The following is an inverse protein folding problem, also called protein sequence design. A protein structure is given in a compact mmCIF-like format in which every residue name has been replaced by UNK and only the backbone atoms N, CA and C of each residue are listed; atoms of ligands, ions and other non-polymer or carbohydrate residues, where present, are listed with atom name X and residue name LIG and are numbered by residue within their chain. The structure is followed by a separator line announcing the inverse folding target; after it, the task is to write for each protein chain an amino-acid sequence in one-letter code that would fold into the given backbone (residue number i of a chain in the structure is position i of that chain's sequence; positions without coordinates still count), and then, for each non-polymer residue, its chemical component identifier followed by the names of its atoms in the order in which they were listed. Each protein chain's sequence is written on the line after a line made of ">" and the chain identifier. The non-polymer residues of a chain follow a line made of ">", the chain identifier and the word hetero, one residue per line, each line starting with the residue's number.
data_IF_147086444356
#
_entry.id   IF_147086444356
#
_cell.length_a   1.000
_cell.length_b   1.000
_cell.length_c   1.000
_cell.angle_alpha   90.00
_cell.angle_beta   90.00
_cell.angle_gamma   90.00
#
_symmetry.space_group_name_H-M   'P 1'
#
loop_
_entity.id
_entity.type
_entity.pdbx_description
1 polymer ?
#
# COMPACT_ATOMS: atom_id res chain seq x y z
N UNK A 1 16.92 -22.40 11.19
CA UNK A 1 16.73 -20.82 10.22
C UNK A 1 15.74 -19.94 10.52
N UNK A 2 15.76 -18.73 10.89
CA UNK A 2 14.53 -18.11 11.09
C UNK A 2 13.66 -17.72 9.91
N UNK A 3 12.69 -17.88 9.75
CA UNK A 3 11.89 -18.21 8.43
C UNK A 3 10.98 -16.60 8.18
N UNK A 4 11.90 -16.24 7.36
CA UNK A 4 11.01 -14.54 6.73
C UNK A 4 9.71 -14.77 6.27
N UNK A 5 8.50 -13.79 6.36
CA UNK A 5 7.38 -13.70 5.61
C UNK A 5 7.61 -13.66 4.32
N UNK A 6 8.85 -12.52 3.85
CA UNK A 6 9.13 -12.12 2.55
C UNK A 6 10.57 -12.26 2.19
N UNK A 7 11.03 -11.60 1.57
CA UNK A 7 12.66 -11.27 1.07
C UNK A 7 12.63 -11.13 -0.72
N UNK A 8 14.44 -11.31 -0.35
CA UNK A 8 14.62 -11.14 -1.49
C UNK A 8 16.05 -11.61 -1.22
N UNK A 9 16.50 -12.98 -2.06
CA UNK A 9 17.60 -13.34 -2.05
C UNK A 9 18.33 -13.38 -2.90
N UNK A 10 19.48 -13.13 -3.15
CA UNK A 10 20.59 -13.09 -4.34
C UNK A 10 19.77 -12.14 -5.57
N UNK A 11 18.90 -10.89 -5.14
CA UNK A 11 18.12 -10.26 -6.28
C UNK A 11 18.96 -9.20 -6.79
N UNK A 12 18.82 -9.60 -7.96
CA UNK A 12 19.46 -8.27 -9.57
C UNK A 12 18.71 -7.88 -10.25
N UNK A 13 18.58 -6.45 -10.53
CA UNK A 13 17.65 -6.43 -11.80
C UNK A 13 18.43 -5.13 -11.98
N UNK A 14 18.30 -4.48 -13.63
CA UNK A 14 18.77 -3.14 -13.92
C UNK A 14 17.94 -3.17 -14.96
N UNK A 15 17.63 -1.69 -15.64
CA UNK A 15 16.40 -1.18 -16.42
C UNK A 15 18.00 -0.75 -17.25
N UNK A 16 17.81 -0.79 -18.47
CA UNK A 16 18.33 -0.39 -19.52
C UNK A 16 20.15 -0.17 -19.34
N UNK A 17 20.38 1.09 -19.17
CA UNK A 17 21.40 1.40 -18.82
C UNK A 17 21.99 1.22 -16.85
N UNK A 18 20.86 1.44 -16.51
CA UNK A 18 20.44 1.23 -15.19
C UNK A 18 20.90 0.46 -13.99
N UNK A 19 21.64 -0.23 -12.69
CA UNK A 19 21.55 -1.43 -11.95
C UNK A 19 20.56 -0.42 -11.03
N UNK A 20 19.81 -1.18 -10.96
CA UNK A 20 18.73 -0.79 -9.34
C UNK A 20 18.97 -2.06 -8.54
N UNK A 21 19.23 -3.09 -8.73
CA UNK A 21 20.07 -4.27 -7.56
C UNK A 21 20.76 -5.15 -7.90
N UNK A 22 21.93 -5.22 -7.33
CA UNK A 22 22.99 -6.05 -7.27
C UNK A 22 23.47 -6.86 -6.17
N UNK A 23 22.64 -8.34 -6.42
CA UNK A 23 23.02 -9.96 -5.46
C UNK A 23 22.30 -9.27 -3.71
N UNK A 24 21.06 -8.23 -3.77
CA UNK A 24 20.66 -7.72 -2.34
C UNK A 24 19.65 -9.55 -2.25
N UNK A 25 20.24 -9.23 -0.71
CA UNK A 25 19.26 -10.22 0.23
C UNK A 25 18.76 -9.44 1.53
N UNK A 26 17.56 -9.86 1.79
CA UNK A 26 17.04 -9.52 2.92
C UNK A 26 15.63 -9.79 3.20
N UNK A 27 15.29 -9.71 4.45
CA UNK A 27 14.21 -10.39 4.78
C UNK A 27 13.26 -10.05 5.94
N UNK A 28 12.01 -9.65 5.30
CA UNK A 28 11.23 -9.12 6.16
C UNK A 28 10.17 -10.36 7.51
N UNK A 29 10.58 -10.05 8.76
CA UNK A 29 9.10 -10.71 9.45
C UNK A 29 8.72 -10.23 10.19
N UNK A 30 7.91 -11.33 11.09
CA UNK A 30 6.50 -11.30 11.30
C UNK A 30 6.86 -9.41 12.68
N UNK A 31 5.97 -8.65 12.53
CA UNK A 31 5.97 -7.33 13.13
C UNK A 31 7.42 -6.43 12.90
N UNK A 32 7.98 -6.52 11.91
CA UNK A 32 8.66 -5.79 11.10
C UNK A 32 8.20 -4.48 10.46
N UNK A 33 8.71 -3.22 11.25
CA UNK A 33 8.32 -1.80 10.38
C UNK A 33 9.35 -1.50 9.73
N UNK A 34 9.67 -1.37 8.21
CA UNK A 34 10.69 -0.83 7.72
C UNK A 34 10.52 0.05 7.24
N UNK A 35 11.08 1.18 6.94
CA UNK A 35 11.33 2.41 6.45
C UNK A 35 12.41 2.45 5.34
N UNK A 36 11.77 2.25 3.98
CA UNK A 36 12.63 2.42 2.67
C UNK A 36 12.70 4.29 2.23
N UNK A 37 14.57 4.56 2.33
CA UNK A 37 14.61 5.71 1.85
C UNK A 37 15.64 5.94 0.89
N UNK A 38 15.21 7.10 -0.23
CA UNK A 38 16.35 7.36 -1.14
C UNK A 38 15.45 8.42 -1.87
N UNK A 39 16.51 8.53 -3.14
CA UNK A 39 15.84 9.60 -3.98
C UNK A 39 15.09 8.48 -4.92
N UNK A 40 14.24 9.62 -5.64
CA UNK A 40 13.20 9.65 -6.82
C UNK A 40 14.31 8.79 -7.69
N UNK A 41 13.96 7.29 -8.06
CA UNK A 41 14.43 6.81 -9.22
C UNK A 41 15.58 5.75 -8.53
N UNK A 42 15.85 5.63 -7.36
CA UNK A 42 16.92 4.69 -6.83
C UNK A 42 15.91 3.57 -6.65
N UNK A 43 14.75 3.03 -7.10
CA UNK A 43 14.41 1.94 -7.22
C UNK A 43 13.15 1.84 -5.79
N UNK A 44 12.92 2.49 -5.28
CA UNK A 44 11.76 1.74 -3.99
C UNK A 44 10.96 1.23 -4.32
N UNK A 45 10.04 2.17 -5.53
CA UNK A 45 9.35 1.85 -6.12
C UNK A 45 9.27 0.00 -6.66
N UNK A 46 9.96 0.19 -7.31
CA UNK A 46 10.43 -1.12 -7.77
C UNK A 46 10.50 -2.60 -7.20
N UNK A 47 11.16 -2.15 -5.70
CA UNK A 47 11.29 -2.86 -4.64
C UNK A 47 10.03 -3.54 -4.23
N UNK A 48 8.92 -2.48 -4.17
CA UNK A 48 7.80 -2.98 -3.82
C UNK A 48 7.18 -3.76 -5.01
N UNK A 49 7.38 -3.69 -5.92
CA UNK A 49 6.74 -3.97 -7.30
C UNK A 49 7.40 -5.97 -7.02
N UNK A 50 8.55 -5.77 -6.51
CA UNK A 50 9.43 -7.07 -6.78
C UNK A 50 8.62 -8.05 -5.44
N UNK A 51 8.11 -7.39 -4.30
CA UNK A 51 7.54 -8.01 -3.32
C UNK A 51 6.54 -8.21 -3.63
N UNK A 52 5.30 -7.63 -4.70
CA UNK A 52 4.15 -7.88 -4.88
C UNK A 52 3.96 -8.74 -5.62
N UNK A 53 5.11 -8.88 -7.04
CA UNK A 53 5.30 -9.88 -7.73
C UNK A 53 4.68 -9.32 -9.56
N UNK A 54 4.76 -8.08 -9.56
CA UNK A 54 4.45 -7.30 -10.76
C UNK A 54 5.39 -7.21 -11.38
N UNK A 55 6.44 -7.50 -10.68
CA UNK A 55 8.18 -6.70 -11.49
C UNK A 55 9.28 -8.62 -11.18
N UNK A 56 9.81 -8.72 -12.27
CA UNK A 56 10.37 -9.95 -11.91
C UNK A 56 11.63 -9.65 -11.87
N UNK A 57 12.67 -10.18 -10.97
CA UNK A 57 14.05 -10.06 -10.91
C UNK A 57 14.83 -10.82 -12.16
N UNK A 58 16.24 -9.99 -12.53
CA UNK A 58 17.25 -10.22 -13.39
C UNK A 58 17.46 -11.93 -13.23
N UNK A 59 18.05 -11.93 -12.00
CA UNK A 59 18.41 -13.15 -10.83
C UNK A 59 18.03 -12.75 -9.64
N UNK A 60 18.16 -14.24 -8.99
CA UNK A 60 17.34 -14.19 -8.14
C UNK A 60 16.35 -14.65 -7.47
N UNK A 61 15.82 -14.78 -6.61
CA UNK A 61 14.35 -14.91 -6.40
C UNK A 61 13.50 -14.13 -5.21
N UNK A 62 12.43 -13.67 -5.26
CA UNK A 62 11.77 -12.75 -4.32
C UNK A 62 10.79 -13.94 -3.20
N UNK A 63 10.84 -15.33 -2.32
CA UNK A 63 10.27 -15.98 -1.96
C UNK A 63 9.32 -15.34 -0.65
N UNK A 64 8.11 -15.34 -0.75
CA UNK A 64 6.73 -15.21 -0.03
C UNK A 64 6.35 -16.39 0.78
N UNK A 65 6.00 -16.50 2.19
CA UNK A 65 5.75 -17.35 2.48
C UNK A 65 3.95 -17.60 2.02
N UNK A 66 3.58 -18.76 1.98
CA UNK A 66 2.71 -19.47 1.26
C UNK A 66 1.42 -19.22 2.14
N UNK A 67 0.54 -18.14 1.84
CA UNK A 67 -0.85 -17.93 2.56
C UNK A 67 -1.08 -16.78 2.69
N UNK A 68 0.29 -16.19 2.50
CA UNK A 68 0.33 -14.58 3.05
C UNK A 68 -0.26 -13.32 2.18
N UNK A 69 -1.09 -12.69 2.55
CA UNK A 69 -1.86 -11.57 2.16
C UNK A 69 -1.00 -10.08 1.94
N UNK A 70 -0.85 -9.25 0.96
CA UNK A 70 -0.25 -8.23 0.84
C UNK A 70 -1.36 -7.26 0.18
N UNK A 71 -1.25 -6.35 1.31
CA UNK A 71 -1.89 -4.91 0.77
C UNK A 71 -0.89 -3.78 0.20
N UNK A 72 -0.86 -3.23 -0.75
CA UNK A 72 0.31 -2.19 -1.54
C UNK A 72 -0.70 -1.02 -1.51
N UNK A 73 -0.37 0.16 -1.33
CA UNK A 73 -0.64 1.62 -1.25
C UNK A 73 0.48 1.85 -2.95
N UNK A 74 0.10 1.61 -3.83
CA UNK A 74 0.66 2.19 -5.09
C UNK A 74 0.79 3.68 -5.51
N UNK A 75 1.78 4.03 -6.40
CA UNK A 75 1.64 5.32 -7.06
C UNK A 75 0.19 5.67 -7.92
N UNK A 76 -0.09 4.44 -8.45
CA UNK A 76 -1.56 4.39 -9.16
C UNK A 76 -2.38 3.84 -8.29
N UNK A 77 -3.58 4.17 -7.56
CA UNK A 77 -4.24 3.51 -7.05
C UNK A 77 -5.13 2.51 -8.37
N UNK A 78 -6.06 1.36 -7.57
CA UNK A 78 -6.69 0.40 -8.69
C UNK A 78 -8.09 0.84 -8.45
N UNK A 79 -8.56 2.10 -8.38
CA UNK A 79 -10.08 2.21 -7.93
C UNK A 79 -11.09 2.97 -9.22
N UNK A 80 -12.06 2.04 -9.09
CA UNK A 80 -12.55 2.63 -10.14
C UNK A 80 -13.57 3.65 -10.38
N UNK A 81 -13.39 4.94 -11.28
CA UNK A 81 -13.85 6.15 -11.16
C UNK A 81 -15.51 6.18 -11.73
N UNK A 82 -15.97 5.23 -11.97
CA UNK A 82 -17.51 5.38 -11.65
C UNK A 82 -18.25 4.42 -10.50
N UNK A 83 -16.98 3.75 -9.60
CA UNK A 83 -17.80 3.34 -8.31
C UNK A 83 -17.65 4.32 -7.20
N UNK A 84 -18.96 4.67 -6.23
CA UNK A 84 -18.69 5.46 -5.32
C UNK A 84 -17.54 5.26 -4.28
N UNK A 85 -17.22 6.31 -3.26
CA UNK A 85 -16.71 5.99 -2.27
C UNK A 85 -16.62 4.78 -1.20
N UNK A 86 -18.16 4.63 -0.74
CA UNK A 86 -18.63 3.61 -0.30
C UNK A 86 -18.33 2.39 -0.80
N UNK A 87 -18.60 2.18 -2.31
CA UNK A 87 -18.28 1.18 -2.69
C UNK A 87 -16.93 0.87 -2.79
N UNK A 88 -16.06 1.74 -3.42
CA UNK A 88 -14.58 1.37 -3.50
C UNK A 88 -13.83 1.31 -2.01
N UNK A 89 -14.09 2.17 -1.23
CA UNK A 89 -13.57 1.64 0.32
C UNK A 89 -13.84 0.58 1.30
N UNK A 90 -15.27 1.05 1.26
CA UNK A 90 -15.84 0.23 2.38
C UNK A 90 -16.52 -0.80 1.75
N UNK A 91 -16.40 -1.10 0.88
CA UNK A 91 -17.23 -2.42 0.41
C UNK A 91 -18.54 -2.31 0.01
N UNK A 92 -18.98 -1.81 0.07
CA UNK A 92 -21.01 -1.21 0.14
C UNK A 92 -21.29 -0.88 1.46
N UNK A 93 -20.88 -1.14 2.49
CA UNK A 93 -20.80 -1.79 3.71
C UNK A 93 -21.76 -0.11 3.97
N UNK A 94 -23.04 -0.31 4.99
CA UNK A 94 -23.55 0.72 5.78
C UNK A 94 -23.16 1.24 6.89
N UNK A 95 -23.52 3.18 6.99
CA UNK A 95 -23.07 3.45 7.92
C UNK A 95 -23.23 2.64 9.50
N UNK A 96 -24.59 1.89 9.53
CA UNK A 96 -24.58 1.64 10.69
C UNK A 96 -23.23 0.38 11.20
N UNK A 97 -22.78 -0.40 9.91
CA UNK A 97 -21.65 -1.82 9.67
C UNK A 97 -20.80 -1.02 9.83
N UNK A 98 -20.04 -0.04 9.70
CA UNK A 98 -18.45 0.29 9.86
C UNK A 98 -18.50 1.62 10.88
N UNK A 99 -19.30 2.11 11.62
CA UNK A 99 -20.08 2.79 12.38
C UNK A 99 -19.62 2.38 13.88
N UNK A 100 -19.96 0.50 14.14
CA UNK A 100 -20.13 -0.52 15.29
C UNK A 100 -18.98 -0.53 15.29
N UNK A 101 -18.21 -0.76 14.47
CA UNK A 101 -16.50 -1.25 14.82
C UNK A 101 -15.52 0.16 14.67
N UNK A 102 -15.20 0.22 16.14
CA UNK A 102 -14.21 1.12 16.30
C UNK A 102 -13.22 1.21 15.61
N UNK A 103 -12.35 0.56 14.73
CA UNK A 103 -11.18 0.47 13.94
C UNK A 103 -11.47 0.69 12.48
N UNK A 104 -12.88 0.71 12.45
CA UNK A 104 -13.29 1.55 10.97
C UNK A 104 -13.60 2.55 11.06
N UNK A 105 -14.62 2.93 12.24
CA UNK A 105 -14.92 4.38 12.56
C UNK A 105 -13.75 5.46 12.30
N UNK A 106 -12.80 5.20 13.08
CA UNK A 106 -11.34 5.72 13.08
C UNK A 106 -10.80 5.79 12.00
N UNK A 107 -11.02 5.27 11.24
CA UNK A 107 -10.34 5.24 10.12
C UNK A 107 -11.51 6.24 8.88
N UNK A 108 -12.26 5.83 8.68
CA UNK A 108 -13.53 6.68 7.97
C UNK A 108 -13.32 8.35 8.52
N UNK A 109 -13.26 8.48 9.94
CA UNK A 109 -13.36 9.59 10.08
C UNK A 109 -11.53 10.40 9.69
N UNK A 110 -10.98 9.87 9.81
CA UNK A 110 -9.25 10.13 9.63
C UNK A 110 -9.32 10.46 8.13
N UNK A 111 -9.70 9.99 7.41
CA UNK A 111 -9.54 9.59 6.10
C UNK A 111 -10.47 9.94 5.20
N UNK A 112 -11.65 9.93 5.42
CA UNK A 112 -12.78 9.95 4.73
C UNK A 112 -13.71 11.04 5.12
N UNK A 113 -13.32 12.07 5.95
CA UNK A 113 -14.23 13.27 6.87
C UNK A 113 -14.04 14.01 6.07
N UNK A 114 -15.00 14.62 5.75
CA UNK A 114 -15.37 15.53 5.08
C UNK A 114 -15.39 15.51 3.18
N UNK A 115 -15.32 14.16 2.41
CA UNK A 115 -15.76 13.40 1.48
C UNK A 115 -17.16 13.15 1.65
N UNK A 116 -18.00 13.18 0.66
CA UNK A 116 -19.67 12.35 0.86
C UNK A 116 -19.16 10.82 0.41
N UNK A 117 -19.60 9.56 1.06
CA UNK A 117 -19.67 8.42 0.56
C UNK A 117 -19.99 8.12 -0.31
N UNK A 118 -21.00 8.96 -1.13
CA UNK A 118 -21.84 8.68 -2.07
C UNK A 118 -21.44 9.39 -3.14
N UNK A 119 -20.11 10.53 -3.55
CA UNK A 119 -19.28 10.93 -4.37
C UNK A 119 -18.97 9.54 -5.30
N UNK A 120 -19.13 9.72 -6.61
CA UNK A 120 -17.81 8.75 -7.21
C UNK A 120 -16.61 9.06 -7.56
N UNK A 121 -15.73 7.95 -7.36
CA UNK A 121 -14.58 8.27 -7.46
C UNK A 121 -13.67 8.70 -8.43
N UNK A 122 -14.17 9.26 -9.13
CA UNK A 122 -13.56 9.80 -10.91
C UNK A 122 -14.23 11.36 -10.13
N UNK A 123 -14.78 12.19 -9.25
CA UNK A 123 -15.17 13.37 -8.73
C UNK A 123 -14.23 13.66 -8.07
N UNK A 124 -12.89 12.80 -7.64
CA UNK A 124 -12.27 13.50 -6.08
C UNK A 124 -11.21 14.35 -6.38
N UNK A 125 -10.50 15.07 -6.04
CA UNK A 125 -9.47 15.72 -5.61
C UNK A 125 -8.44 14.43 -5.60
N UNK A 126 -6.81 14.73 -6.50
CA UNK A 126 -5.70 13.72 -5.94
C UNK A 126 -5.77 13.23 -4.44
N UNK A 127 -5.51 14.46 -3.98
CA UNK A 127 -5.51 14.07 -2.54
C UNK A 127 -6.61 13.18 -1.78
N UNK A 128 -7.64 13.25 -2.35
CA UNK A 128 -9.08 12.69 -1.73
C UNK A 128 -9.16 11.49 -2.01
N UNK A 129 -8.81 10.88 -3.49
CA UNK A 129 -8.82 9.88 -3.70
C UNK A 129 -7.12 8.88 -3.34
N UNK A 130 -6.39 9.94 -2.88
CA UNK A 130 -5.17 9.18 -2.38
C UNK A 130 -5.66 8.35 -1.08
N UNK A 131 -6.48 9.36 -0.06
CA UNK A 131 -7.25 8.83 1.17
C UNK A 131 -7.99 7.89 1.05
N UNK A 132 -8.78 8.13 0.09
CA UNK A 132 -9.55 6.57 -0.39
C UNK A 132 -9.02 5.39 -0.28
N UNK A 133 -8.03 5.34 -1.36
CA UNK A 133 -7.16 4.20 -1.85
C UNK A 133 -6.51 3.81 -0.30
N UNK A 134 -5.77 4.72 0.53
CA UNK A 134 -5.33 4.23 2.15
C UNK A 134 -6.76 3.93 2.83
N UNK A 135 -7.78 4.49 2.88
CA UNK A 135 -8.89 4.20 3.68
C UNK A 135 -8.80 2.43 3.43
N UNK A 136 -8.91 2.35 1.65
CA UNK A 136 -9.66 0.87 1.91
C UNK A 136 -8.65 -0.37 2.08
N UNK A 137 -7.51 0.25 1.57
CA UNK A 137 -6.63 -0.95 2.52
C UNK A 137 -6.33 -1.11 3.88
N UNK A 138 -6.34 0.08 4.44
CA UNK A 138 -6.79 -0.11 6.29
C UNK A 138 -7.53 -0.97 6.96
N UNK A 139 -8.83 -0.14 5.75
CA UNK A 139 -10.07 -1.13 6.46
C UNK A 139 -9.59 -2.98 6.57
N UNK A 140 -8.98 -3.40 5.98
CA UNK A 140 -8.72 -4.57 5.46
C UNK A 140 -7.89 -5.24 6.50
N UNK A 141 -7.21 -6.58 6.95
CA UNK A 141 -6.62 -6.89 7.84
C UNK A 141 -5.54 -7.30 6.20
N UNK A 142 -4.41 -6.81 6.56
CA UNK A 142 -3.69 -7.72 5.77
C UNK A 142 -2.37 -7.92 6.55
N UNK A 143 -1.61 -9.52 6.53
CA UNK A 143 -0.24 -9.90 7.02
C UNK A 143 0.61 -8.72 6.42
N UNK A 144 0.83 -8.10 5.35
CA UNK A 144 1.70 -7.74 4.82
C UNK A 144 0.97 -6.14 4.25
N UNK A 145 2.12 -5.41 4.43
CA UNK A 145 0.98 -3.71 4.30
C UNK A 145 2.44 -2.97 3.65
N UNK A 146 2.63 -2.59 2.32
CA UNK A 146 3.47 -1.90 1.71
C UNK A 146 2.80 -0.53 1.40
N UNK A 147 3.45 0.27 1.70
CA UNK A 147 2.97 1.74 1.40
C UNK A 147 3.89 2.81 0.26
N UNK A 148 3.71 2.95 -1.01
CA UNK A 148 4.39 3.70 -1.38
C UNK A 148 4.31 5.48 -1.44
N UNK A 149 5.38 5.86 -0.93
CA UNK A 149 4.75 7.54 -0.81
C UNK A 149 3.58 7.37 -0.19
N UNK A 150 3.46 7.42 1.28
CA UNK A 150 2.45 7.12 1.80
C UNK A 150 1.17 8.44 2.22
N UNK A 151 2.41 9.45 2.41
CA UNK A 151 2.67 10.85 3.16
C UNK A 151 1.93 11.55 1.67
N UNK A 152 2.15 11.24 0.55
CA UNK A 152 1.92 12.18 -1.12
C UNK A 152 0.53 12.36 -1.36
N UNK A 153 0.39 13.57 -1.42
CA UNK A 153 -0.92 14.01 -1.43
C UNK A 153 -1.56 13.96 0.24
N UNK A 154 -1.50 13.91 1.23
CA UNK A 154 -2.04 13.39 2.19
C UNK A 154 -1.78 15.52 3.32
N UNK A 155 -2.17 15.47 4.61
CA UNK A 155 -2.74 16.32 4.67
C UNK A 155 -1.85 15.72 6.44
N UNK A 156 -1.63 17.24 6.78
CA UNK A 156 -0.36 17.49 8.25
C UNK A 156 -1.15 16.25 9.24
N UNK A 157 -2.71 16.41 9.40
CA UNK A 157 -3.29 15.95 10.11
C UNK A 157 -3.16 13.58 9.77
N UNK A 158 -3.68 13.91 8.95
CA UNK A 158 -3.64 12.44 8.05
C UNK A 158 -1.88 11.62 8.24
N UNK A 159 -0.80 12.78 8.19
CA UNK A 159 0.41 11.98 8.33
C UNK A 159 0.51 11.76 9.44
N UNK A 160 0.22 12.97 10.58
CA UNK A 160 0.74 12.41 12.05
C UNK A 160 -0.61 11.02 12.56
N UNK A 161 -1.63 10.46 11.88
CA UNK A 161 -2.41 9.83 12.35
C UNK A 161 -1.45 8.34 11.52
N UNK A 162 -1.10 8.07 10.37
CA UNK A 162 -0.19 7.36 10.16
C UNK A 162 1.02 6.85 10.80
N UNK A 163 1.87 7.78 11.00
CA UNK A 163 2.90 7.36 12.35
C UNK A 163 2.75 7.22 13.28
#
# INVERSE_FOLDING_TARGET
>A
MPTYDLGLEHVSLAFATKNIFNDVTQGVFEGDRIGIVGKNGDGKSTLLHLFKGTQEPDSGRVPIRGGLTLGMLDQRDPLDDNATVREAALEGREDYEWAAETKSREIVEALLGGISLEAKIGSLSGGQRRRADLARLLLKDWDILALDEPTNHLDVVTIHWLA
#
